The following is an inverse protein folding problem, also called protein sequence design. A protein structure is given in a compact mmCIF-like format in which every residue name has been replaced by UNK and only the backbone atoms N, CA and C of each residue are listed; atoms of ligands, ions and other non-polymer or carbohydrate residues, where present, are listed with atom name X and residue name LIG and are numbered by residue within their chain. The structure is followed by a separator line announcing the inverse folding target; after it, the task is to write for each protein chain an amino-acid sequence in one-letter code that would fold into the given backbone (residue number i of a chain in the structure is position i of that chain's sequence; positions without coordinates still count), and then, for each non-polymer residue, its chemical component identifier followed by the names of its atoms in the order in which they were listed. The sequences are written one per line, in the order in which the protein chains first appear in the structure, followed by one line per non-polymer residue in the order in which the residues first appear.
data_IF_170179976497
#
_entry.id   IF_170179976497
#
_cell.length_a   1.000
_cell.length_b   1.000
_cell.length_c   1.000
_cell.angle_alpha   90.00
_cell.angle_beta   90.00
_cell.angle_gamma   90.00
#
_symmetry.space_group_name_H-M   'P 1'
#
loop_
_entity.id
_entity.type
_entity.pdbx_description
1 polymer ?
#
# COMPACT_ATOMS: atom_id res chain seq x y z
N UNK A 1 27.88 13.82 33.07
CA UNK A 1 26.97 14.91 32.39
C UNK A 1 26.55 14.52 31.19
N UNK A 2 25.18 14.63 30.58
CA UNK A 2 25.09 14.61 29.15
C UNK A 2 25.73 14.65 28.31
N UNK A 3 24.77 13.84 26.81
CA UNK A 3 23.63 13.05 26.62
C UNK A 3 23.47 12.55 25.65
N UNK A 4 22.28 11.29 25.75
CA UNK A 4 21.99 10.58 24.75
C UNK A 4 21.53 11.23 23.41
N UNK A 5 21.37 10.98 22.22
CA UNK A 5 21.07 11.41 21.16
C UNK A 5 20.62 10.00 20.66
N UNK A 6 19.69 9.14 21.37
CA UNK A 6 19.48 7.83 20.66
C UNK A 6 17.58 8.50 20.65
N UNK A 7 17.31 8.84 19.03
CA UNK A 7 16.21 8.90 18.56
C UNK A 7 16.44 9.07 17.36
N UNK A 8 16.93 8.42 16.52
CA UNK A 8 16.67 7.83 15.36
C UNK A 8 15.20 7.37 15.38
N UNK A 9 14.05 8.76 14.33
CA UNK A 9 12.54 8.63 14.15
C UNK A 9 12.54 7.68 13.56
N UNK A 10 12.54 6.71 13.62
CA UNK A 10 12.10 5.76 13.16
C UNK A 10 10.16 5.81 13.01
N UNK A 11 9.91 6.30 12.15
CA UNK A 11 8.51 6.20 11.49
C UNK A 11 8.57 4.59 11.43
N UNK A 12 7.74 4.10 11.80
CA UNK A 12 7.72 3.13 11.18
C UNK A 12 7.33 2.51 9.99
N UNK A 13 8.07 2.61 9.20
CA UNK A 13 7.47 2.26 7.92
C UNK A 13 7.24 0.84 7.95
N UNK A 14 6.48 0.18 7.97
CA UNK A 14 6.51 -1.56 7.90
C UNK A 14 6.59 -1.58 6.67
N UNK A 15 7.63 -2.07 6.47
CA UNK A 15 8.15 -2.42 4.77
C UNK A 15 6.81 -3.72 4.20
N UNK A 16 6.38 -3.06 2.95
CA UNK A 16 5.11 -4.18 1.89
C UNK A 16 4.05 -3.70 2.69
N UNK A 17 3.37 -2.72 3.21
CA UNK A 17 1.83 -1.83 3.14
C UNK A 17 1.43 -2.05 2.05
N UNK A 18 2.45 -1.41 1.06
CA UNK A 18 1.71 -0.99 -0.57
C UNK A 18 1.56 -2.29 -0.84
N UNK A 19 2.47 -3.18 -0.77
CA UNK A 19 2.48 -4.80 -1.52
C UNK A 19 1.08 -5.52 -0.91
N UNK A 20 1.21 -5.05 0.82
CA UNK A 20 -0.16 -5.78 1.43
C UNK A 20 -1.74 -4.99 0.63
N UNK A 21 -1.82 -4.00 0.16
CA UNK A 21 -3.12 -3.20 -0.17
C UNK A 21 -3.04 -4.17 -1.61
N UNK A 22 -2.14 -4.67 -2.69
CA UNK A 22 -2.26 -4.90 -4.22
C UNK A 22 -2.33 -6.16 -3.90
N UNK A 23 -2.33 -6.91 -3.04
CA UNK A 23 -2.74 -8.82 -2.75
C UNK A 23 -3.84 -8.63 -2.30
N UNK A 24 -4.16 -7.70 -0.94
CA UNK A 24 -5.70 -8.35 -0.97
C UNK A 24 -6.46 -7.54 -1.96
N UNK A 25 -6.40 -6.42 -2.90
CA UNK A 25 -7.11 -6.54 -4.05
C UNK A 25 -7.22 -7.84 -4.90
N UNK A 26 -5.71 -8.45 -4.91
CA UNK A 26 -6.15 -9.31 -5.82
C UNK A 26 -6.88 -10.45 -5.46
N UNK A 27 -6.66 -10.84 -3.80
CA UNK A 27 -7.15 -11.93 -2.99
C UNK A 27 -9.07 -11.66 -3.63
N UNK A 28 -9.34 -10.19 -3.37
CA UNK A 28 -10.71 -9.98 -3.20
C UNK A 28 -11.05 -9.95 -4.40
N UNK A 29 -10.21 -10.13 -5.42
CA UNK A 29 -11.32 -9.81 -7.03
C UNK A 29 -11.09 -11.23 -7.52
N UNK A 30 -12.17 -11.47 -8.30
CA UNK A 30 -12.10 -12.78 -9.44
C UNK A 30 -11.18 -12.34 -10.71
N UNK A 31 -11.25 -10.71 -10.63
CA UNK A 31 -10.53 -10.41 -12.15
C UNK A 31 -9.02 -9.91 -11.94
N UNK A 32 -8.33 -11.24 -11.36
CA UNK A 32 -7.13 -10.20 -10.73
C UNK A 32 -6.27 -9.44 -11.31
N UNK A 33 -6.36 -9.43 -13.04
CA UNK A 33 -5.43 -8.72 -13.76
C UNK A 33 -6.00 -7.82 -14.25
N UNK A 34 -7.41 -7.66 -14.41
CA UNK A 34 -8.39 -6.59 -14.53
C UNK A 34 -8.01 -5.66 -12.88
N UNK A 35 -8.24 -5.76 -12.27
CA UNK A 35 -8.21 -5.04 -10.83
C UNK A 35 -6.91 -4.50 -10.72
N UNK A 36 -5.60 -5.64 -10.95
CA UNK A 36 -4.52 -4.71 -10.99
C UNK A 36 -3.96 -3.70 -12.11
N UNK A 37 -4.62 -3.71 -13.02
CA UNK A 37 -4.95 -2.62 -14.10
C UNK A 37 -5.11 -1.55 -14.24
N UNK A 38 -6.73 -1.88 -13.35
CA UNK A 38 -7.62 -0.60 -12.98
C UNK A 38 -6.68 0.21 -11.82
N UNK A 39 -6.01 -0.50 -10.51
CA UNK A 39 -5.25 -0.05 -9.70
C UNK A 39 -4.24 1.22 -10.46
N UNK A 40 -3.39 0.12 -10.99
CA UNK A 40 -1.90 1.04 -11.80
C UNK A 40 -2.53 2.18 -12.33
N UNK A 41 -3.82 2.22 -13.22
CA UNK A 41 -4.23 3.68 -13.90
C UNK A 41 -5.04 4.10 -12.57
N UNK A 42 -5.29 4.42 -11.56
CA UNK A 42 -5.89 5.09 -10.45
C UNK A 42 -4.74 5.52 -9.71
N UNK A 43 -3.56 5.00 -9.31
CA UNK A 43 -2.39 5.27 -8.83
C UNK A 43 -1.09 6.29 -9.91
N UNK A 44 -1.40 5.66 -11.19
CA UNK A 44 -0.46 6.36 -12.10
C UNK A 44 0.78 6.05 -11.81
N UNK A 45 0.77 4.66 -11.11
CA UNK A 45 2.13 3.88 -10.93
C UNK A 45 1.97 2.85 -11.68
N UNK A 46 3.53 1.90 -11.56
CA UNK A 46 3.07 0.60 -11.98
C UNK A 46 3.71 -0.48 -10.43
N UNK A 47 2.59 -0.88 -10.33
CA UNK A 47 1.98 -2.04 -8.88
C UNK A 47 2.72 -2.95 -9.13
N UNK A 48 3.16 -2.78 -10.25
CA UNK A 48 3.73 -4.72 -9.90
C UNK A 48 5.45 -4.81 -9.48
N UNK A 49 5.93 -3.09 -9.61
CA UNK A 49 7.05 -2.79 -9.07
C UNK A 49 7.22 -2.99 -7.71
N UNK A 50 6.16 -3.15 -6.84
CA UNK A 50 5.82 -2.86 -5.82
C UNK A 50 6.13 -4.28 -5.04
N UNK A 51 6.52 -4.36 -4.16
CA UNK A 51 7.71 -5.48 -3.69
C UNK A 51 7.59 -4.91 -2.17
N UNK A 52 8.32 -5.81 -1.27
CA UNK A 52 8.76 -5.69 0.23
C UNK A 52 9.46 -4.54 0.91
N UNK A 53 10.12 -4.20 -0.48
CA UNK A 53 11.43 -2.82 0.09
C UNK A 53 10.89 -2.04 -0.33
N UNK A 54 9.74 -1.78 -1.24
CA UNK A 54 9.48 -0.16 -1.77
C UNK A 54 9.04 0.47 -0.49
N UNK A 55 9.68 2.05 -0.51
CA UNK A 55 9.50 2.44 0.70
C UNK A 55 8.05 2.50 0.87
N UNK A 56 7.60 3.15 2.19
CA UNK A 56 6.17 2.79 2.50
C UNK A 56 6.63 4.64 2.46
N UNK A 57 5.63 5.17 1.62
CA UNK A 57 5.50 6.54 1.17
C UNK A 57 4.20 6.93 1.85
N UNK A 58 3.24 7.16 3.13
CA UNK A 58 1.96 7.45 3.76
C UNK A 58 1.32 8.66 2.85
N UNK A 59 1.72 9.03 1.49
CA UNK A 59 0.80 9.63 0.57
C UNK A 59 0.57 8.63 -0.55
N UNK A 60 1.40 7.81 -1.19
CA UNK A 60 1.17 6.35 -1.56
C UNK A 60 0.48 5.70 -0.87
N UNK A 61 0.24 5.34 0.26
CA UNK A 61 -0.15 4.32 1.26
C UNK A 61 -1.66 4.94 0.84
N UNK A 62 -1.82 6.08 1.22
CA UNK A 62 -3.59 6.59 0.74
C UNK A 62 -3.82 6.59 -0.56
N UNK A 63 -3.26 7.05 -1.17
CA UNK A 63 -3.38 6.44 -2.50
C UNK A 63 -3.88 4.63 -3.18
N UNK A 64 -3.03 4.12 -2.48
CA UNK A 64 -3.00 2.48 -3.00
C UNK A 64 -4.60 2.22 -2.68
N UNK A 65 -4.82 2.81 -1.22
CA UNK A 65 -6.12 2.38 -0.38
C UNK A 65 -7.36 3.14 -1.24
N UNK A 66 -6.67 4.11 -1.75
CA UNK A 66 -8.27 4.37 -2.88
C UNK A 66 -8.61 4.33 -3.81
N UNK A 67 -7.53 3.61 -4.07
CA UNK A 67 -7.29 3.02 -5.36
C UNK A 67 -8.35 1.64 -5.02
N UNK A 68 -7.83 1.25 -4.22
CA UNK A 68 -8.31 -0.83 -4.10
C UNK A 68 -9.79 -0.59 -3.55
N UNK A 69 -10.15 1.01 -2.67
CA UNK A 69 -11.89 0.70 -2.73
C UNK A 69 -12.32 0.95 -3.87
N UNK A 70 -11.75 1.49 -4.75
CA UNK A 70 -12.69 2.23 -6.11
C UNK A 70 -12.45 1.08 -7.16
N UNK A 71 -11.49 0.13 -7.30
CA UNK A 71 -11.62 -0.77 -7.67
C UNK A 71 -12.42 -2.03 -7.37
N UNK A 72 -12.37 -2.27 -5.70
CA UNK A 72 -13.17 -2.94 -4.96
C UNK A 72 -14.63 -2.92 -4.88
N UNK A 73 -14.98 -1.53 -4.93
CA UNK A 73 -16.13 -0.60 -5.26
C UNK A 73 -16.83 -0.83 -3.35
N UNK A 74 -15.81 -0.87 -2.94
CA UNK A 74 -15.72 -1.01 -1.08
C UNK A 74 -15.62 0.14 -0.35
N UNK A 75 -16.22 1.09 0.90
CA UNK A 75 -16.32 1.87 1.60
C UNK A 75 -15.48 1.73 2.37
N UNK A 76 -14.99 0.45 2.89
CA UNK A 76 -14.22 0.09 3.93
C UNK A 76 -13.17 -1.20 3.35
N UNK A 77 -11.80 -1.42 3.69
CA UNK A 77 -10.61 -1.93 3.96
C UNK A 77 -10.78 -2.86 4.34
N UNK A 78 -10.69 -3.99 5.23
CA UNK A 78 -10.50 -4.49 6.52
C UNK A 78 -9.13 -5.33 5.96
N UNK A 79 -7.80 -4.86 6.08
CA UNK A 79 -6.70 -4.82 5.83
C UNK A 79 -5.98 -5.82 7.24
N UNK A 80 -5.65 -6.57 7.28
CA UNK A 80 -4.80 -7.06 8.78
C UNK A 80 -3.38 -6.50 8.25
N UNK A 81 -3.11 -5.88 8.96
CA UNK A 81 -1.89 -5.29 9.13
C UNK A 81 -0.44 -5.86 10.04
#
# INVERSE_FOLDING_TARGET
MVGGCAAETRGLSMPGRLKKIVDYVKDHSVLKNLSVASMRLLVDEDITLVNENTPDDPEKEKKFLEAAKIVLRKDKLDIDW
#
